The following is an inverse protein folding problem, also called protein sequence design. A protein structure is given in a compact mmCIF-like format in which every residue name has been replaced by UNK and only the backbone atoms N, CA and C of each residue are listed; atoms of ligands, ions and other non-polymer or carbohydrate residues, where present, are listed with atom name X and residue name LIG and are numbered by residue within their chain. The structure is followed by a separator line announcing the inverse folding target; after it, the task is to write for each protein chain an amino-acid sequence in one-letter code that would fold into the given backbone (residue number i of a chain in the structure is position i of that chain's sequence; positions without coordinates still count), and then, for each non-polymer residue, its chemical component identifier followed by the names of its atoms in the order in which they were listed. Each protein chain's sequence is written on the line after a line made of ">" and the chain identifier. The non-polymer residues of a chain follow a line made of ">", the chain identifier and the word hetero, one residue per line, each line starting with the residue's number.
data_IF_196968047486
#
_entry.id   IF_196968047486
#
_cell.length_a   1.000
_cell.length_b   1.000
_cell.length_c   1.000
_cell.angle_alpha   90.00
_cell.angle_beta   90.00
_cell.angle_gamma   90.00
#
_symmetry.space_group_name_H-M   'P 1'
#
loop_
_entity.id
_entity.type
_entity.pdbx_description
1 polymer ?
#
# COMPACT_ATOMS: atom_id res chain seq x y z
N UNK A 1 25.48 4.83 -2.30
CA UNK A 1 24.53 5.52 -1.42
C UNK A 1 23.44 4.84 -2.71
N UNK A 2 22.05 3.97 -2.29
CA UNK A 2 21.18 4.07 -3.40
C UNK A 2 20.24 4.81 -3.29
N UNK A 3 19.43 5.04 -4.26
CA UNK A 3 18.67 5.37 -4.94
C UNK A 3 17.36 5.59 -3.72
N UNK A 4 16.58 7.20 -3.16
CA UNK A 4 16.08 7.42 -2.20
C UNK A 4 14.37 7.93 -2.82
N UNK A 5 13.12 6.98 -2.48
CA UNK A 5 11.95 7.38 -3.26
C UNK A 5 11.02 7.71 -2.73
N UNK A 6 10.34 9.02 -2.42
CA UNK A 6 9.23 9.66 -1.66
C UNK A 6 8.15 9.64 -2.89
N UNK A 7 6.74 8.84 -1.48
CA UNK A 7 5.47 9.01 -2.54
C UNK A 7 4.70 8.32 -1.33
N UNK A 8 3.39 8.56 -1.66
CA UNK A 8 2.25 7.75 -1.42
C UNK A 8 1.57 6.36 -1.01
N UNK A 9 0.81 5.88 -0.58
CA UNK A 9 -0.01 4.79 -0.89
C UNK A 9 -1.53 5.21 -1.38
N UNK A 10 -1.40 5.62 -2.55
CA UNK A 10 -2.94 5.71 -3.65
C UNK A 10 -2.53 7.15 -3.76
N UNK A 11 -2.37 7.66 -4.96
CA UNK A 11 -3.15 8.92 -5.30
C UNK A 11 -4.71 9.18 -5.94
N UNK A 12 -5.49 8.29 -5.79
CA UNK A 12 -6.94 8.44 -6.04
C UNK A 12 -7.70 7.93 -4.86
N UNK A 13 -6.90 8.29 -3.85
CA UNK A 13 -7.81 8.53 -2.47
C UNK A 13 -8.91 9.65 -2.20
N UNK A 14 -9.96 9.13 -2.24
CA UNK A 14 -11.26 10.31 -2.63
C UNK A 14 -11.29 11.65 -1.84
N UNK A 15 -10.56 11.32 -0.45
CA UNK A 15 -9.98 12.42 0.14
C UNK A 15 -8.92 13.21 -0.55
N UNK A 16 -7.48 12.50 -0.82
CA UNK A 16 -6.37 13.54 -1.24
C UNK A 16 -7.52 14.30 -2.76
N UNK A 17 -8.47 13.42 -3.43
CA UNK A 17 -9.41 14.04 -4.61
C UNK A 17 -10.06 15.06 -4.36
N UNK A 18 -10.71 14.98 -3.39
CA UNK A 18 -11.60 16.34 -2.56
C UNK A 18 -10.66 17.44 -2.07
N UNK A 19 -9.36 17.37 -1.63
CA UNK A 19 -8.34 18.38 -0.87
C UNK A 19 -8.32 19.55 -1.43
N UNK A 20 -8.26 19.56 -2.61
CA UNK A 20 -8.24 20.55 -3.50
C UNK A 20 -6.44 20.42 -4.02
N UNK A 21 -5.99 19.33 -3.94
CA UNK A 21 -4.20 19.17 -4.16
C UNK A 21 -4.40 18.90 -5.47
N UNK A 22 -5.22 18.33 -6.35
CA UNK A 22 -5.36 18.15 -7.69
C UNK A 22 -5.64 19.27 -8.42
N UNK A 23 -5.29 20.51 -9.32
CA UNK A 23 -5.35 21.59 -10.38
C UNK A 23 -6.81 21.51 -10.70
N UNK A 24 -7.66 22.73 -10.69
CA UNK A 24 -8.80 22.28 -11.71
C UNK A 24 -8.25 22.18 -13.44
N UNK A 25 -9.23 21.29 -13.87
CA UNK A 25 -9.00 20.62 -15.21
C UNK A 25 -8.21 19.36 -15.39
N UNK A 26 -7.21 18.74 -14.08
CA UNK A 26 -6.53 17.41 -14.08
C UNK A 26 -6.88 16.17 -13.05
N UNK A 27 -8.74 17.00 -12.89
CA UNK A 27 -9.70 15.68 -12.30
C UNK A 27 -9.92 14.20 -12.79
N UNK A 28 -9.85 14.26 -13.78
CA UNK A 28 -9.23 12.65 -14.70
C UNK A 28 -8.45 11.85 -14.20
N UNK A 29 -8.18 10.79 -14.15
CA UNK A 29 -7.71 9.73 -14.02
C UNK A 29 -6.49 9.50 -14.98
N UNK A 30 -6.18 10.18 -15.71
CA UNK A 30 -4.81 10.67 -16.52
C UNK A 30 -4.07 11.84 -15.66
N UNK A 31 -5.32 12.69 -15.99
CA UNK A 31 -4.86 14.14 -15.10
C UNK A 31 -4.14 13.86 -14.08
N UNK A 32 -4.93 13.50 -12.74
CA UNK A 32 -4.21 13.22 -11.33
C UNK A 32 -2.76 11.96 -11.61
N UNK A 33 -2.74 11.29 -12.57
CA UNK A 33 -1.40 10.57 -12.19
C UNK A 33 -0.15 10.96 -12.92
N UNK A 34 -0.61 12.01 -13.90
CA UNK A 34 0.63 13.13 -14.69
C UNK A 34 0.75 13.82 -13.34
N UNK A 35 -0.07 14.79 -12.86
CA UNK A 35 0.22 15.77 -11.85
C UNK A 35 0.62 15.01 -10.76
N UNK A 36 0.15 13.69 -10.17
CA UNK A 36 1.10 13.00 -8.89
C UNK A 36 2.36 12.94 -9.65
N UNK A 37 2.59 12.01 -10.90
CA UNK A 37 3.83 11.46 -11.47
C UNK A 37 5.43 13.01 -11.81
N UNK A 38 4.35 13.93 -11.83
CA UNK A 38 5.47 15.28 -11.67
C UNK A 38 6.23 15.65 -10.13
N UNK A 39 5.95 15.21 -9.36
CA UNK A 39 5.68 15.65 -7.82
C UNK A 39 6.62 14.41 -7.17
N UNK A 40 6.27 13.36 -7.50
CA UNK A 40 6.53 11.95 -7.07
C UNK A 40 7.59 11.14 -7.90
N UNK A 41 8.40 10.39 -7.66
CA UNK A 41 8.81 9.17 -8.44
C UNK A 41 8.52 8.12 -8.56
N UNK A 42 7.40 7.59 -6.99
CA UNK A 42 7.00 6.17 -6.55
C UNK A 42 5.56 6.75 -6.08
N UNK A 43 4.60 5.90 -6.27
CA UNK A 43 3.54 5.81 -5.89
C UNK A 43 3.22 4.11 -5.48
N UNK A 44 2.44 3.71 -4.19
CA UNK A 44 1.67 2.23 -3.96
C UNK A 44 0.35 2.38 -4.46
N UNK A 45 0.20 1.13 -5.24
CA UNK A 45 -1.17 0.55 -6.09
C UNK A 45 -2.23 0.39 -4.76
N UNK A 46 -2.74 0.74 -3.77
CA UNK A 46 -3.68 0.01 -2.70
C UNK A 46 -5.12 -0.93 -3.67
N UNK A 47 -5.43 -0.44 -4.68
CA UNK A 47 -6.70 -0.94 -5.22
C UNK A 47 -6.71 -2.17 -5.57
N UNK A 48 -5.36 -2.82 -5.99
CA UNK A 48 -5.14 -4.36 -6.28
C UNK A 48 -5.33 -5.16 -4.44
N UNK A 49 -5.54 -4.74 -4.04
CA UNK A 49 -5.52 -5.53 -3.10
C UNK A 49 -7.59 -5.79 -2.86
N UNK A 50 -8.25 -4.64 -3.27
CA UNK A 50 -9.32 -4.81 -3.35
C UNK A 50 -10.18 -5.67 -4.30
N UNK A 51 -9.34 -5.79 -5.74
CA UNK A 51 -9.88 -6.31 -6.84
C UNK A 51 -8.18 -6.81 -7.63
N UNK A 52 -8.80 -7.55 -8.89
CA UNK A 52 -7.43 -8.00 -9.45
C UNK A 52 -7.33 -7.04 -10.26
N UNK A 53 -5.65 -6.61 -10.69
CA UNK A 53 -5.13 -5.33 -11.38
C UNK A 53 -5.62 -6.14 -13.19
N UNK A 54 -6.05 -4.86 -14.09
CA UNK A 54 -5.85 -5.24 -15.52
C UNK A 54 -4.88 -4.93 -15.96
N UNK A 55 -4.16 -5.58 -16.93
CA UNK A 55 -3.24 -5.21 -17.75
C UNK A 55 -3.09 -3.88 -18.78
N UNK A 56 -4.66 -3.74 -18.83
CA UNK A 56 -4.93 -2.48 -19.08
C UNK A 56 -4.98 -1.28 -18.87
N UNK A 57 -4.97 -0.87 -17.21
CA UNK A 57 -4.76 -0.38 -15.96
C UNK A 57 -3.08 0.21 -16.35
N UNK A 58 -2.16 -1.50 -15.90
CA UNK A 58 -0.90 -1.28 -15.81
C UNK A 58 -0.12 -0.67 -16.97
N UNK A 59 -0.47 -0.77 -18.43
CA UNK A 59 -0.11 -0.17 -19.78
C UNK A 59 -0.63 1.36 -19.16
N UNK A 60 -1.55 1.62 -19.21
CA UNK A 60 -2.21 2.73 -19.04
C UNK A 60 -1.42 4.10 -17.75
N UNK A 61 -0.74 3.11 -16.75
CA UNK A 61 0.41 3.64 -15.63
C UNK A 61 1.35 4.15 -16.46
N UNK A 62 1.88 2.95 -17.39
CA UNK A 62 3.02 3.27 -17.30
C UNK A 62 3.34 4.21 -18.86
N UNK A 63 2.62 4.56 -19.42
CA UNK A 63 2.13 5.21 -20.89
C UNK A 63 2.02 6.61 -19.77
N UNK A 64 1.48 7.50 -18.33
CA UNK A 64 1.12 8.13 -18.03
C UNK A 64 1.92 8.70 -16.78
N UNK A 65 3.36 7.96 -16.41
CA UNK A 65 4.03 8.22 -15.95
C UNK A 65 5.53 8.55 -16.67
N UNK A 66 6.74 9.13 -16.33
CA UNK A 66 7.94 9.65 -16.92
C UNK A 66 8.62 8.31 -16.57
N UNK A 67 9.89 8.15 -17.19
CA UNK A 67 11.09 7.66 -17.41
C UNK A 67 11.69 7.42 -15.59
N UNK A 68 12.01 6.14 -14.81
CA UNK A 68 11.97 6.02 -13.94
C UNK A 68 10.73 5.68 -12.72
N UNK A 69 9.69 6.81 -13.12
CA UNK A 69 8.74 5.99 -12.15
C UNK A 69 8.50 4.95 -12.04
N UNK A 70 8.33 4.66 -10.09
CA UNK A 70 7.86 2.92 -9.77
C UNK A 70 6.33 3.00 -9.28
N UNK A 71 5.99 1.94 -9.38
CA UNK A 71 4.82 1.38 -8.86
C UNK A 71 5.35 0.50 -8.24
N UNK A 72 4.75 0.39 -6.72
CA UNK A 72 4.82 -0.44 -5.67
C UNK A 72 3.11 -0.89 -5.83
N UNK A 73 3.07 -2.23 -5.79
CA UNK A 73 1.51 -2.79 -6.08
C UNK A 73 1.20 -3.62 -4.96
N UNK A 74 0.60 -3.85 -4.34
CA UNK A 74 0.06 -4.67 -3.21
C UNK A 74 -0.40 -5.77 -3.92
N UNK A 75 -0.27 -6.63 -3.11
CA UNK A 75 -0.86 -8.01 -3.53
C UNK A 75 -2.65 -8.19 -3.18
N UNK A 76 -3.35 -9.44 -4.20
CA UNK A 76 -4.56 -9.08 -3.96
C UNK A 76 -5.20 -9.50 -2.41
N UNK A 77 -5.75 -9.51 -1.94
CA UNK A 77 -6.22 -9.87 -0.75
C UNK A 77 -6.32 -11.54 -0.03
N UNK A 78 -6.51 -12.26 -1.89
CA UNK A 78 -6.79 -13.44 -1.65
C UNK A 78 -4.99 -14.18 -1.59
N UNK A 79 -4.27 -13.93 -1.80
CA UNK A 79 -3.07 -13.68 -1.99
C UNK A 79 -1.97 -13.97 -1.22
N UNK A 80 -2.90 -13.16 -0.06
CA UNK A 80 -2.10 -12.58 1.55
C UNK A 80 -2.68 -12.99 2.96
N UNK A 81 -3.26 -14.26 2.39
CA UNK A 81 -3.97 -15.06 3.50
C UNK A 81 -5.51 -14.26 4.51
N UNK A 82 -5.98 -13.07 3.41
CA UNK A 82 -6.91 -12.34 4.02
C UNK A 82 -7.96 -12.43 3.93
N UNK A 83 -9.37 -12.73 4.49
CA UNK A 83 -10.56 -12.80 3.79
C UNK A 83 -11.03 -11.47 2.92
N UNK A 84 -11.34 -12.45 1.56
CA UNK A 84 -11.51 -11.89 0.46
C UNK A 84 -13.09 -11.87 0.17
N UNK A 85 -13.40 -10.69 -0.04
CA UNK A 85 -14.70 -10.39 -0.09
C UNK A 85 -15.19 -10.70 -1.68
N UNK A 86 -16.06 -11.98 -1.53
CA UNK A 86 -16.80 -12.69 -3.05
C UNK A 86 -16.84 -11.47 -4.64
N UNK A 87 -17.61 -10.20 -3.90
CA UNK A 87 -17.24 -9.57 -5.27
C UNK A 87 -16.19 -8.83 -6.03
N UNK A 88 -14.74 -9.05 -4.72
CA UNK A 88 -13.73 -8.93 -5.35
C UNK A 88 -13.27 -9.62 -6.47
N UNK A 89 -13.64 -10.94 -6.21
CA UNK A 89 -13.37 -12.05 -7.22
C UNK A 89 -14.26 -11.86 -8.56
N UNK A 90 -13.60 -12.05 -9.99
CA UNK A 90 -14.19 -12.31 -11.18
C UNK A 90 -14.93 -13.10 -10.96
N UNK A 91 -16.10 -13.09 -11.93
CA UNK A 91 -17.50 -13.73 -11.69
C UNK A 91 -17.39 -15.29 -11.97
N UNK A 92 -16.63 -15.59 -13.04
CA UNK A 92 -16.10 -16.68 -13.29
C UNK A 92 -15.29 -17.08 -12.62
N UNK A 93 -14.67 -17.19 -11.37
CA UNK A 93 -13.77 -18.10 -10.07
C UNK A 93 -14.74 -17.96 -9.27
N UNK A 94 -15.62 -17.00 -8.76
CA UNK A 94 -16.56 -16.66 -7.26
C UNK A 94 -17.02 -18.43 -7.49
N UNK A 95 -17.59 -19.44 -7.96
CA UNK A 95 -18.02 -20.71 -7.49
C UNK A 95 -16.48 -21.45 -6.96
N UNK A 96 -15.49 -20.96 -7.74
CA UNK A 96 -14.26 -22.50 -6.90
C UNK A 96 -13.98 -21.66 -5.13
N UNK A 97 -14.11 -20.05 -5.42
CA UNK A 97 -13.97 -19.31 -3.97
C UNK A 97 -15.18 -19.86 -3.25
N UNK A 98 -16.37 -20.23 -3.06
CA UNK A 98 -17.15 -20.41 -2.52
C UNK A 98 -16.76 -21.86 -1.89
N UNK A 99 -16.15 -22.64 -2.64
CA UNK A 99 -15.76 -24.25 -2.45
C UNK A 99 -14.64 -24.02 -1.56
N UNK A 100 -13.76 -22.89 -1.65
CA UNK A 100 -12.68 -22.76 -0.83
C UNK A 100 -12.81 -22.44 0.55
N UNK A 101 -13.99 -21.80 1.20
CA UNK A 101 -14.73 -22.10 2.59
C UNK A 101 -13.93 -20.92 3.31
N UNK A 102 -13.27 -19.88 2.33
CA UNK A 102 -13.07 -18.46 3.08
C UNK A 102 -11.66 -18.69 3.44
N UNK A 103 -10.02 -17.94 2.60
CA UNK A 103 -9.31 -17.93 3.46
C UNK A 103 -8.50 -18.05 4.48
N UNK A 104 -8.99 -19.00 5.31
CA UNK A 104 -8.29 -19.62 6.06
C UNK A 104 -8.31 -21.59 6.06
N UNK A 105 -7.52 -22.51 5.74
CA UNK A 105 -7.69 -23.46 5.77
C UNK A 105 -6.46 -24.17 4.59
N UNK A 106 -6.10 -25.19 5.36
CA UNK A 106 -5.01 -26.28 4.89
C UNK A 106 -6.12 -26.96 3.28
N UNK A 107 -7.12 -26.30 2.81
CA UNK A 107 -7.88 -27.24 1.62
C UNK A 107 -7.74 -25.93 0.41
N UNK A 108 -6.93 -25.24 0.25
CA UNK A 108 -6.98 -24.54 -0.91
C UNK A 108 -7.10 -24.89 -2.17
N UNK A 109 -7.97 -24.74 -3.14
CA UNK A 109 -8.93 -25.43 -4.45
C UNK A 109 -7.36 -24.73 -5.02
N UNK A 110 -6.40 -25.18 -5.96
CA UNK A 110 -4.76 -25.41 -5.91
C UNK A 110 -5.63 -24.49 -7.20
N UNK A 111 -6.51 -25.04 -8.01
CA UNK A 111 -6.58 -23.94 -9.65
C UNK A 111 -7.09 -22.92 -9.11
N UNK A 112 -7.68 -22.52 -8.26
CA UNK A 112 -8.17 -20.96 -7.76
C UNK A 112 -7.30 -20.18 -7.82
N UNK A 113 -6.03 -20.44 -6.98
CA UNK A 113 -5.14 -20.22 -6.85
C UNK A 113 -4.09 -19.79 -8.00
N UNK A 114 -4.27 -20.49 -8.38
CA UNK A 114 -3.00 -20.55 -10.06
C UNK A 114 -3.52 -19.95 -10.54
N UNK A 115 -4.88 -20.08 -11.18
CA UNK A 115 -5.56 -18.54 -12.06
C UNK A 115 -5.67 -17.33 -11.50
N UNK A 116 -5.47 -16.93 -9.98
CA UNK A 116 -5.50 -15.80 -9.40
C UNK A 116 -3.95 -15.18 -9.46
N UNK A 117 -3.46 -15.88 -9.43
CA UNK A 117 -1.67 -16.11 -9.41
C UNK A 117 -1.48 -15.30 -11.14
N UNK A 118 -1.98 -16.19 -12.01
CA UNK A 118 -1.88 -16.14 -13.50
C UNK A 118 -2.27 -14.78 -13.89
N UNK A 119 -3.36 -14.53 -13.06
CA UNK A 119 -3.85 -13.26 -13.70
C UNK A 119 -3.39 -12.06 -12.78
N UNK A 120 -2.73 -11.94 -11.92
CA UNK A 120 -1.74 -11.24 -11.16
C UNK A 120 -0.90 -10.32 -11.90
N UNK A 121 -0.19 -11.57 -12.40
CA UNK A 121 0.85 -11.95 -13.00
C UNK A 121 1.01 -11.05 -14.25
N UNK A 122 -0.10 -11.72 -15.35
CA UNK A 122 -0.47 -10.53 -16.27
C UNK A 122 -0.68 -9.29 -16.49
N UNK A 123 -1.81 -9.00 -15.39
CA UNK A 123 -1.51 -7.41 -14.92
C UNK A 123 -0.71 -7.22 -14.99
N UNK A 124 0.24 -7.40 -14.14
CA UNK A 124 1.59 -6.57 -13.92
C UNK A 124 2.61 -6.50 -15.08
N UNK A 125 2.63 -7.27 -15.83
CA UNK A 125 3.32 -7.53 -16.87
C UNK A 125 3.58 -6.33 -17.66
N UNK A 126 2.94 -5.58 -18.33
CA UNK A 126 3.28 -4.01 -18.72
C UNK A 126 4.24 -3.53 -18.04
N UNK A 127 3.77 -3.23 -16.53
CA UNK A 127 4.55 -2.72 -15.78
C UNK A 127 6.11 -3.43 -15.30
N UNK A 128 6.07 -4.50 -15.52
CA UNK A 128 7.55 -5.11 -15.57
C UNK A 128 8.49 -4.54 -16.99
N UNK A 129 7.44 -4.90 -18.17
CA UNK A 129 8.14 -5.17 -19.41
C UNK A 129 8.67 -3.11 -19.78
N UNK A 130 8.00 -2.66 -19.00
CA UNK A 130 7.88 -0.99 -18.82
C UNK A 130 9.05 -0.38 -17.92
N UNK A 131 9.70 -1.41 -17.40
CA UNK A 131 10.69 -1.39 -15.80
C UNK A 131 9.87 -0.45 -15.07
N UNK A 132 8.73 -0.32 -15.15
CA UNK A 132 7.91 0.40 -13.84
C UNK A 132 7.25 -0.33 -12.73
N UNK A 133 7.82 -1.79 -12.78
CA UNK A 133 7.05 -2.26 -11.20
C UNK A 133 8.31 -2.22 -10.20
N UNK A 134 8.07 -1.49 -8.99
CA UNK A 134 8.65 -0.79 -8.19
C UNK A 134 8.61 -2.45 -7.57
N UNK A 135 7.78 -2.67 -6.20
CA UNK A 135 7.93 -4.20 -6.06
C UNK A 135 6.33 -4.83 -6.02
N UNK A 136 6.30 -5.73 -5.53
CA UNK A 136 5.12 -6.61 -5.29
C UNK A 136 4.71 -6.22 -3.41
N UNK A 137 4.32 -5.72 -2.68
CA UNK A 137 4.31 -6.08 -1.53
C UNK A 137 2.81 -6.85 -0.80
N UNK A 138 3.71 -7.82 -0.02
CA UNK A 138 2.69 -8.33 0.57
C UNK A 138 2.51 -8.00 1.91
N UNK A 139 1.64 -7.41 2.61
CA UNK A 139 1.00 -7.14 3.57
C UNK A 139 0.67 -8.50 4.20
N UNK A 140 1.14 -8.86 5.34
CA UNK A 140 0.52 -10.11 6.04
C UNK A 140 -0.98 -9.02 7.44
N UNK A 141 -1.73 -10.39 7.43
CA UNK A 141 -2.69 -9.66 8.99
C UNK A 141 -1.97 -9.53 9.92
N UNK A 142 -3.01 -9.62 10.45
CA UNK A 142 -2.08 -9.59 12.35
C UNK A 142 -2.33 -10.62 12.76
N UNK A 143 -2.87 -11.83 12.79
CA UNK A 143 -3.23 -12.75 13.29
C UNK A 143 -2.07 -13.82 12.41
N UNK A 144 -1.46 -13.37 11.74
CA UNK A 144 -0.24 -14.20 10.77
C UNK A 144 1.29 -14.14 11.70
N UNK A 145 0.84 -14.98 12.80
CA UNK A 145 2.39 -15.39 13.87
C UNK A 145 3.27 -16.28 12.93
N UNK A 146 4.75 -15.88 13.60
CA UNK A 146 6.29 -16.96 13.02
C UNK A 146 5.68 -18.13 13.15
N UNK A 147 5.58 -18.88 12.33
CA UNK A 147 5.20 -20.28 12.49
C UNK A 147 5.92 -21.19 10.69
N UNK A 148 6.14 -22.52 11.08
CA UNK A 148 6.19 -23.36 9.95
C UNK A 148 5.18 -22.87 8.70
N UNK A 149 3.70 -22.76 8.46
CA UNK A 149 2.86 -22.56 7.79
C UNK A 149 2.86 -21.19 7.21
N UNK A 150 3.23 -20.24 7.85
CA UNK A 150 3.75 -19.24 7.42
C UNK A 150 4.69 -18.79 6.70
N UNK A 151 5.82 -19.18 7.16
CA UNK A 151 6.97 -19.37 6.54
C UNK A 151 7.11 -19.83 5.23
N UNK A 152 6.46 -21.58 5.26
CA UNK A 152 6.26 -22.22 4.20
C UNK A 152 5.23 -21.31 2.67
N UNK A 153 4.19 -20.57 3.33
CA UNK A 153 3.60 -19.03 2.65
C UNK A 153 4.65 -18.51 2.06
N UNK A 154 5.65 -17.82 2.75
CA UNK A 154 6.82 -17.19 2.55
C UNK A 154 7.84 -17.54 1.35
N UNK A 155 7.91 -19.19 1.25
CA UNK A 155 8.59 -19.67 0.22
C UNK A 155 7.79 -19.88 -1.12
N UNK A 156 6.78 -20.39 -0.80
CA UNK A 156 5.53 -20.38 -1.99
C UNK A 156 5.68 -18.95 -2.76
N UNK A 157 5.53 -17.81 -2.09
CA UNK A 157 5.26 -16.59 -2.78
C UNK A 157 6.42 -16.04 -3.59
N UNK A 158 7.75 -16.79 -2.72
CA UNK A 158 8.75 -16.07 -3.56
C UNK A 158 9.25 -16.87 -4.90
N UNK A 159 8.30 -18.45 -4.97
CA UNK A 159 8.08 -18.83 -5.92
C UNK A 159 7.54 -18.67 -7.34
N UNK A 160 6.26 -18.49 -6.32
CA UNK A 160 5.28 -17.74 -7.47
C UNK A 160 5.95 -16.18 -8.15
N UNK A 161 6.58 -15.41 -7.68
CA UNK A 161 6.83 -14.53 -7.77
C UNK A 161 8.38 -14.39 -8.23
N UNK A 162 8.75 -14.89 -8.96
CA UNK A 162 10.60 -15.24 -9.49
C UNK A 162 11.04 -14.28 -10.16
N UNK A 163 12.23 -13.54 -10.11
CA UNK A 163 12.15 -12.36 -10.71
C UNK A 163 11.63 -11.46 -10.52
N UNK A 164 10.71 -11.17 -9.13
CA UNK A 164 9.85 -10.09 -9.09
C UNK A 164 10.78 -9.23 -7.77
N UNK A 165 10.48 -7.98 -7.64
CA UNK A 165 11.24 -7.18 -6.11
C UNK A 165 10.37 -7.30 -5.59
N UNK A 166 10.18 -8.10 -4.24
CA UNK A 166 9.02 -8.66 -3.20
C UNK A 166 9.69 -7.72 -2.06
N UNK A 167 8.40 -6.99 -1.20
CA UNK A 167 8.17 -5.98 -0.06
C UNK A 167 7.27 -7.28 0.65
N UNK A 168 7.94 -7.44 1.92
CA UNK A 168 6.89 -8.43 2.92
C UNK A 168 6.58 -7.43 4.19
N UNK A 169 5.92 -7.22 4.87
CA UNK A 169 5.30 -6.11 5.88
C UNK A 169 4.49 -7.23 7.16
N UNK A 170 4.92 -7.42 8.03
CA UNK A 170 4.45 -8.22 9.03
C UNK A 170 3.35 -6.91 10.27
N UNK A 171 1.90 -7.84 10.15
CA UNK A 171 1.48 -6.79 10.84
C UNK A 171 1.51 -7.77 12.83
N UNK A 172 2.12 -8.84 12.98
CA UNK A 172 1.98 -9.91 14.16
C UNK A 172 3.46 -9.19 14.37
N UNK A 173 3.26 -8.53 16.17
CA UNK A 173 4.86 -8.27 16.83
C UNK A 173 5.67 -9.68 16.81
N UNK A 174 5.07 -10.41 17.11
CA UNK A 174 6.15 -11.64 17.07
C UNK A 174 7.49 -11.65 15.87
N UNK A 175 7.06 -11.18 14.87
CA UNK A 175 8.24 -11.65 14.15
C UNK A 175 9.13 -10.64 13.89
N UNK A 176 8.97 -9.86 14.98
CA UNK A 176 10.29 -8.66 15.04
C UNK A 176 10.57 -8.74 16.90
N UNK A 177 10.19 -9.63 17.47
CA UNK A 177 9.89 -9.85 18.85
C UNK A 177 11.98 -10.22 18.83
N UNK A 178 12.16 -10.04 20.22
CA UNK A 178 14.19 -10.23 20.32
C UNK A 178 14.55 -11.75 19.94
N UNK A 179 13.38 -12.39 20.67
CA UNK A 179 14.14 -14.13 20.26
C UNK A 179 13.79 -14.81 18.72
N UNK A 180 13.41 -13.87 17.90
CA UNK A 180 12.75 -13.77 16.71
C UNK A 180 13.02 -13.34 15.54
N UNK A 181 13.84 -11.73 15.53
CA UNK A 181 14.30 -11.27 14.71
C UNK A 181 15.59 -11.71 13.96
N UNK A 182 16.53 -12.39 14.11
CA UNK A 182 17.09 -12.60 13.84
C UNK A 182 17.10 -13.96 12.82
N UNK A 183 16.17 -14.99 12.84
CA UNK A 183 15.22 -15.75 11.88
C UNK A 183 14.71 -15.54 11.01
N UNK A 184 13.94 -14.30 11.51
CA UNK A 184 12.91 -13.88 10.53
C UNK A 184 13.94 -12.80 9.62
N UNK A 185 15.10 -11.97 9.83
CA UNK A 185 15.75 -11.55 8.66
C UNK A 185 16.69 -12.39 8.14
N UNK A 186 17.22 -13.39 8.55
CA UNK A 186 17.93 -14.49 7.75
C UNK A 186 17.06 -15.52 7.28
N UNK A 187 15.52 -15.34 7.17
CA UNK A 187 14.58 -16.20 6.06
C UNK A 187 14.01 -14.86 5.01
N UNK A 188 13.96 -13.70 5.03
CA UNK A 188 14.14 -12.87 4.09
C UNK A 188 14.97 -12.78 3.58
N UNK A 189 15.99 -12.62 3.97
CA UNK A 189 17.92 -12.56 2.82
C UNK A 189 17.77 -13.60 2.47
N UNK A 190 17.52 -14.84 2.83
CA UNK A 190 17.73 -16.09 1.93
C UNK A 190 16.70 -16.16 0.82
N UNK A 191 15.32 -15.34 1.21
CA UNK A 191 14.28 -15.58 0.25
C UNK A 191 14.18 -14.41 -0.85
N UNK A 192 15.32 -13.23 -0.44
CA UNK A 192 15.62 -12.39 -1.20
C UNK A 192 14.20 -11.15 -1.45
N UNK A 193 13.61 -11.30 -0.24
CA UNK A 193 12.19 -10.44 0.24
C UNK A 193 13.16 -9.72 0.87
N UNK A 194 12.24 -8.05 0.07
CA UNK A 194 12.76 -6.91 1.23
C UNK A 194 11.49 -6.79 2.44
N UNK A 195 12.34 -6.61 3.73
CA UNK A 195 11.25 -6.31 4.69
C UNK A 195 10.93 -5.13 4.92
N UNK A 196 9.50 -4.84 5.24
CA UNK A 196 8.74 -3.64 5.28
C UNK A 196 9.25 -2.80 6.68
N UNK A 197 10.01 -2.04 6.83
CA UNK A 197 10.00 -1.06 8.15
C UNK A 197 8.59 -0.04 8.38
N UNK A 198 8.04 -0.30 9.31
CA UNK A 198 6.47 0.64 9.40
C UNK A 198 6.90 1.88 10.46
N UNK A 199 6.47 2.71 10.46
CA UNK A 199 6.33 3.73 11.34
C UNK A 199 4.33 3.72 11.56
N UNK A 200 4.56 3.46 12.93
CA UNK A 200 3.28 3.51 14.08
C UNK A 200 3.32 4.30 15.28
N UNK A 201 1.71 4.61 15.76
CA UNK A 201 2.19 5.37 17.40
C UNK A 201 3.46 4.35 18.05
N UNK A 202 4.15 5.19 18.79
CA UNK A 202 5.00 4.32 19.77
C UNK A 202 4.17 4.40 20.66
N UNK A 203 4.83 2.71 21.62
CA UNK A 203 4.01 2.66 22.67
C UNK A 203 2.40 1.79 23.09
N UNK A 204 1.93 2.53 21.80
CA UNK A 204 0.86 1.82 22.10
C UNK A 204 0.51 0.70 21.44
N UNK A 205 -0.67 -0.33 22.13
CA UNK A 205 -1.08 -1.89 21.56
C UNK A 205 -1.00 -1.96 20.24
N UNK A 206 -0.69 -2.90 19.59
CA UNK A 206 -0.24 -3.26 17.94
C UNK A 206 0.44 -2.55 16.92
N UNK A 207 1.23 -1.70 17.85
CA UNK A 207 2.54 -0.86 17.22
C UNK A 207 3.66 -1.68 16.84
N UNK A 208 4.10 -1.29 15.89
CA UNK A 208 5.14 -2.24 15.24
C UNK A 208 6.31 -1.25 15.79
N UNK A 209 7.36 -2.03 15.37
CA UNK A 209 9.00 -1.70 15.90
C UNK A 209 9.61 -0.99 14.56
N UNK A 210 9.88 -0.10 14.30
CA UNK A 210 10.35 0.95 13.32
C UNK A 210 11.74 0.38 12.45
N UNK A 211 12.53 -0.51 13.72
CA UNK A 211 13.94 -0.60 13.44
C UNK A 211 13.75 -1.93 12.75
N UNK A 212 13.89 -2.24 11.52
CA UNK A 212 13.95 -3.46 10.90
C UNK A 212 15.19 -3.54 9.72
N UNK A 213 15.96 -4.59 10.10
CA UNK A 213 17.56 -4.83 8.94
C UNK A 213 17.34 -4.66 7.69
N UNK A 214 17.52 -4.21 6.66
CA UNK A 214 17.78 -4.63 5.31
C UNK A 214 17.81 -6.40 5.29
N UNK A 215 17.06 -6.51 4.63
CA UNK A 215 16.95 -7.88 3.97
C UNK A 215 17.10 -8.57 2.73
N UNK A 216 17.05 -7.29 1.91
CA UNK A 216 17.18 -7.49 0.36
C UNK A 216 18.32 -6.74 -0.07
N UNK A 217 19.38 -6.67 -1.36
CA UNK A 217 19.99 -5.66 -1.52
C UNK A 217 19.97 -4.95 -2.25
N UNK A 218 18.50 -5.39 -3.31
CA UNK A 218 18.00 -4.48 -4.11
C UNK A 218 16.78 -3.21 -3.60
N UNK A 219 16.62 -3.86 -2.83
CA UNK A 219 15.44 -3.00 -2.18
C UNK A 219 15.06 -2.70 -0.89
N UNK A 220 15.20 -1.74 0.00
CA UNK A 220 14.45 -1.76 1.14
C UNK A 220 12.83 -0.91 1.00
N UNK A 221 11.98 -0.66 2.27
CA UNK A 221 11.20 -0.36 2.46
C UNK A 221 10.51 0.53 3.37
N UNK A 222 10.35 1.50 3.45
CA UNK A 222 9.52 2.00 4.83
C UNK A 222 8.18 2.68 4.60
N UNK A 223 7.19 2.59 5.44
CA UNK A 223 5.60 2.95 5.28
C UNK A 223 5.37 3.37 6.43
N UNK A 224 4.75 4.54 6.52
CA UNK A 224 4.43 5.46 7.39
C UNK A 224 2.84 5.91 7.55
N UNK A 225 2.12 4.81 8.76
CA UNK A 225 0.87 4.93 8.73
C UNK A 225 -0.11 6.07 9.71
N UNK A 226 0.75 6.45 10.42
CA UNK A 226 0.75 7.38 11.25
C UNK A 226 1.12 7.31 12.62
N UNK A 227 1.39 8.09 13.64
CA UNK A 227 1.10 8.39 15.49
C UNK A 227 0.07 8.96 15.66
N UNK A 228 -0.94 8.50 15.15
CA UNK A 228 -2.42 8.00 15.74
C UNK A 228 -2.73 8.05 17.49
N UNK A 229 -2.93 8.96 18.21
CA UNK A 229 -3.25 8.10 19.49
C UNK A 229 -4.06 7.14 19.64
N UNK A 230 -5.25 6.96 18.32
CA UNK A 230 -5.70 5.70 18.35
C UNK A 230 -5.44 4.75 17.75
N UNK A 231 -4.44 4.30 17.86
CA UNK A 231 -3.61 3.17 17.02
C UNK A 231 -4.06 2.23 18.32
N UNK A 232 -4.17 1.04 17.87
CA UNK A 232 -4.52 -0.19 17.98
C UNK A 232 -5.89 -0.06 19.00
N UNK A 233 -6.65 1.48 18.75
CA UNK A 233 -8.28 1.17 19.16
C UNK A 233 -9.44 1.91 17.60
N UNK A 234 -10.22 2.47 17.84
CA UNK A 234 -10.75 2.79 17.07
C UNK A 234 -11.36 2.56 15.54
N UNK A 235 -11.71 3.02 14.41
CA UNK A 235 -11.78 2.77 13.06
C UNK A 235 -10.73 2.22 12.59
N UNK A 236 -10.91 2.12 11.07
CA UNK A 236 -9.34 2.31 10.76
C UNK A 236 -8.82 3.47 10.25
N UNK A 237 -9.83 4.35 9.90
CA UNK A 237 -9.52 5.74 9.71
C UNK A 237 -8.80 6.69 11.04
N UNK A 238 -9.56 6.36 12.19
CA UNK A 238 -9.23 6.76 13.33
C UNK A 238 -7.20 6.34 13.59
N UNK A 239 -6.89 4.91 12.74
CA UNK A 239 -5.42 4.70 13.32
C UNK A 239 -4.70 5.26 12.17
N UNK A 240 -4.99 5.83 11.34
CA UNK A 240 -4.06 6.17 10.38
C UNK A 240 -4.17 7.78 9.75
N UNK A 241 -5.59 8.52 10.67
CA UNK A 241 -5.68 9.73 10.94
C UNK A 241 -4.66 10.12 11.72
N UNK A 242 -3.48 11.07 10.82
CA UNK A 242 -2.06 11.38 11.34
C UNK A 242 -1.77 12.61 10.20
N UNK A 243 -1.37 14.05 10.59
CA UNK A 243 -0.59 14.75 10.21
C UNK A 243 1.23 14.76 10.76
N UNK A 244 2.13 14.29 10.06
CA UNK A 244 3.37 14.42 10.36
C UNK A 244 3.87 15.77 10.74
N UNK A 245 4.74 15.73 11.87
CA UNK A 245 5.49 17.03 12.03
C UNK A 245 6.44 16.78 11.46
N UNK A 246 7.26 17.86 11.12
CA UNK A 246 8.57 17.76 10.36
C UNK A 246 9.24 17.38 11.90
N UNK A 247 9.47 17.77 12.95
CA UNK A 247 10.14 16.73 14.08
C UNK A 247 10.04 15.23 13.63
N UNK A 248 8.85 15.07 13.23
CA UNK A 248 8.81 13.16 13.78
C UNK A 248 9.41 12.84 12.50
N UNK A 249 9.07 13.56 11.12
CA UNK A 249 10.00 12.99 10.08
C UNK A 249 11.07 13.20 9.89
N UNK A 250 11.66 14.07 10.65
CA UNK A 250 13.61 14.00 10.39
C UNK A 250 14.21 13.50 11.55
N UNK A 251 13.51 12.81 12.75
CA UNK A 251 13.63 11.56 13.38
C UNK A 251 14.03 10.43 12.32
N UNK A 252 13.38 10.24 11.20
CA UNK A 252 13.69 8.97 10.03
C UNK A 252 14.67 9.52 8.92
N UNK A 253 14.84 10.59 8.98
CA UNK A 253 16.28 11.02 8.10
C UNK A 253 17.35 10.03 8.06
N UNK A 254 18.13 10.48 9.36
CA UNK A 254 19.32 9.04 9.36
C UNK A 254 18.78 7.55 8.91
N UNK A 255 17.62 7.36 9.17
CA UNK A 255 17.39 5.43 9.48
C UNK A 255 17.22 5.64 7.84
N UNK A 256 16.85 6.31 7.30
CA UNK A 256 16.36 5.89 5.37
C UNK A 256 17.83 5.92 4.62
N UNK A 257 18.68 6.98 5.21
CA UNK A 257 19.88 7.04 5.03
C UNK A 257 20.77 5.74 4.91
N UNK A 258 20.74 5.29 6.22
CA UNK A 258 21.32 4.02 6.96
C UNK A 258 20.61 2.62 5.96
N UNK A 259 19.57 3.12 5.41
CA UNK A 259 19.08 1.93 4.64
C UNK A 259 19.39 2.43 3.36
N UNK A 260 19.71 3.31 2.48
CA UNK A 260 20.37 3.56 1.34
C UNK A 260 21.93 2.98 1.61
N UNK A 261 22.43 3.33 2.42
CA UNK A 261 23.80 2.82 2.21
C UNK A 261 24.29 1.49 2.19
N UNK A 262 22.89 0.36 2.37
CA UNK A 262 22.84 -1.28 2.29
C UNK A 262 21.81 -1.57 1.25
N UNK A 263 21.06 -0.56 0.43
CA UNK A 263 20.04 -1.16 -0.50
C UNK A 263 20.07 -0.29 -1.91
N UNK A 264 20.22 -0.91 -3.11
CA UNK A 264 20.50 -0.28 -3.74
C UNK A 264 18.67 0.74 -4.23
N UNK A 265 17.43 0.73 -4.18
CA UNK A 265 16.20 1.72 -3.62
C UNK A 265 16.30 1.27 -2.16
N UNK A 266 15.51 2.69 -2.24
CA UNK A 266 14.72 2.79 -0.48
C UNK A 266 13.05 3.39 -1.12
N UNK A 267 12.15 2.80 -0.99
CA UNK A 267 10.77 3.17 -1.25
C UNK A 267 10.14 3.93 0.13
N UNK A 268 9.74 4.81 0.38
CA UNK A 268 9.49 5.65 1.64
C UNK A 268 7.82 6.06 0.89
N UNK A 269 6.81 5.31 1.64
CA UNK A 269 5.62 5.43 1.29
C UNK A 269 4.61 6.03 2.99
N UNK A 270 3.81 6.89 2.25
CA UNK A 270 2.83 7.86 3.46
C UNK A 270 1.56 6.97 3.50
N UNK A 271 1.36 6.53 4.19
CA UNK A 271 -0.04 6.08 3.96
C UNK A 271 -0.90 6.14 5.34
N UNK A 272 -0.56 7.71 5.76
CA UNK A 272 -1.42 8.16 6.69
C UNK A 272 -2.71 8.95 6.54
N UNK A 273 -4.05 8.84 6.38
CA UNK A 273 -5.03 9.32 6.37
C UNK A 273 -5.44 11.05 6.43
N UNK A 274 -5.75 11.34 5.74
CA UNK A 274 -6.96 12.67 5.59
C UNK A 274 -6.53 13.81 5.23
N UNK A 275 -6.99 14.06 3.95
CA UNK A 275 -7.26 15.04 2.81
C UNK A 275 -6.09 14.80 2.17
N UNK A 276 -5.19 15.31 2.40
CA UNK A 276 -3.55 15.79 1.63
C UNK A 276 -2.38 15.18 2.75
N UNK A 277 -2.78 15.00 3.40
CA UNK A 277 -1.88 14.67 4.59
C UNK A 277 -0.53 14.04 4.03
N UNK A 278 -0.82 12.72 3.60
CA UNK A 278 0.29 11.98 3.10
C UNK A 278 0.68 12.80 1.97
N UNK A 279 0.84 13.30 1.20
CA UNK A 279 1.15 14.32 -0.06
C UNK A 279 2.28 15.44 0.75
N UNK A 280 1.49 15.97 1.96
CA UNK A 280 2.53 16.60 2.45
C UNK A 280 3.67 16.61 3.38
N UNK A 281 3.19 15.07 3.64
CA UNK A 281 4.28 14.17 4.52
C UNK A 281 5.64 13.83 3.48
N UNK A 282 4.80 13.44 2.24
CA UNK A 282 5.83 13.05 1.47
C UNK A 282 6.57 14.03 0.29
N UNK A 283 6.21 15.03 0.89
CA UNK A 283 7.13 16.61 -0.01
C UNK A 283 7.79 16.98 0.93
N UNK A 284 7.29 17.01 2.30
CA UNK A 284 8.12 17.61 3.52
C UNK A 284 9.49 16.09 3.54
N UNK A 285 9.25 15.21 3.90
CA UNK A 285 10.29 14.29 3.68
C UNK A 285 11.45 13.91 2.90
N UNK A 286 10.91 14.42 1.62
CA UNK A 286 11.74 14.88 0.25
C UNK A 286 12.59 15.72 0.47
N UNK A 287 12.00 16.82 1.08
CA UNK A 287 12.98 18.26 1.50
C UNK A 287 14.11 18.10 2.53
N UNK A 288 13.54 17.21 3.51
CA UNK A 288 14.77 16.54 4.21
C UNK A 288 15.59 15.91 3.99
N UNK A 289 15.22 15.12 3.01
CA UNK A 289 16.40 14.02 2.46
C UNK A 289 17.34 14.62 1.66
N UNK A 290 16.87 16.37 0.97
CA UNK A 290 17.88 16.78 0.09
C UNK A 290 18.51 17.90 0.88
N UNK A 291 18.29 17.93 2.13
CA UNK A 291 19.27 18.57 3.12
C UNK A 291 18.69 20.05 2.85
N UNK A 292 17.53 20.71 2.30
CA UNK A 292 16.55 21.75 2.63
C UNK A 292 16.17 21.81 3.92
N UNK A 293 15.76 23.07 4.32
CA UNK A 293 15.06 23.21 5.68
C UNK A 293 13.34 22.83 5.24
N UNK A 294 12.93 21.87 5.66
CA UNK A 294 11.62 21.61 5.12
C UNK A 294 10.38 22.45 6.35
N UNK A 295 9.80 23.48 5.18
CA UNK A 295 8.62 24.34 6.33
C UNK A 295 8.18 22.68 6.91
N UNK A 296 7.09 23.47 7.83
CA UNK A 296 6.31 22.00 8.58
C UNK A 296 5.20 22.32 8.02
N UNK A 297 4.63 21.09 7.66
CA UNK A 297 3.83 20.53 6.56
C UNK A 297 2.73 21.45 7.08
N UNK A 298 2.26 22.42 6.15
CA UNK A 298 1.23 23.48 7.08
C UNK A 298 -0.27 22.86 6.27
N UNK A 299 -1.31 23.65 6.59
CA UNK A 299 -2.38 23.80 6.34
C UNK A 299 -2.65 24.54 5.18
N UNK A 300 -1.90 25.85 4.81
CA UNK A 300 -2.08 26.99 4.00
C UNK A 300 -2.03 26.73 2.61
N UNK A 301 -3.49 26.01 2.38
CA UNK A 301 -4.34 26.14 1.02
C UNK A 301 -5.51 27.56 1.50
N UNK A 302 -5.39 28.56 1.11
CA UNK A 302 -6.20 29.70 1.58
C UNK A 302 -7.61 29.02 1.15
N UNK A 303 -8.23 28.57 1.82
CA UNK A 303 -9.74 27.70 2.38
C UNK A 303 -10.26 28.37 3.37
N UNK A 304 -11.37 28.91 3.92
CA UNK A 304 -11.57 29.87 4.98
C UNK A 304 -12.04 28.95 6.30
N UNK A 305 -11.73 29.92 7.10
CA UNK A 305 -11.95 29.11 8.68
C UNK A 305 -13.63 28.50 8.36
N UNK A 306 -13.73 27.14 7.99
CA UNK A 306 -14.71 26.04 8.82
C UNK A 306 -14.43 25.99 9.73
N UNK A 307 -15.91 25.54 10.48
CA UNK A 307 -15.56 24.90 12.01
C UNK A 307 -15.25 23.44 11.70
N UNK A 308 -14.46 23.22 13.02
CA UNK A 308 -14.24 21.73 13.03
C UNK A 308 -15.41 20.79 12.73
N UNK A 309 -15.02 20.27 11.66
CA UNK A 309 -16.26 19.28 10.82
C UNK A 309 -15.41 18.76 9.31
N UNK A 310 -14.51 18.38 8.90
CA UNK A 310 -14.04 18.47 7.67
C UNK A 310 -14.47 16.69 8.24
N UNK A 311 -15.78 16.61 7.18
CA UNK A 311 -16.52 15.39 6.98
C UNK A 311 -15.74 14.50 6.26
N UNK A 312 -15.32 13.58 6.59
CA UNK A 312 -15.31 12.28 5.74
C UNK A 312 -16.62 11.52 5.75
N UNK A 313 -16.78 11.83 4.48
CA UNK A 313 -17.85 11.84 3.68
C UNK A 313 -18.47 10.88 2.93
N UNK A 314 -19.20 9.69 3.19
CA UNK A 314 -19.37 8.98 2.08
C UNK A 314 -19.56 8.82 0.41
N UNK A 315 -18.88 7.26 0.01
CA UNK A 315 -18.95 6.44 -0.61
C UNK A 315 -20.43 7.20 -1.74
N UNK A 316 -19.68 7.59 -3.11
CA UNK A 316 -20.16 6.96 -4.45
C UNK A 316 -19.66 6.95 -5.38
N UNK A 317 -19.96 5.46 -5.95
CA UNK A 317 -19.52 4.80 -7.09
C UNK A 317 -19.34 5.36 -8.33
N UNK A 318 -17.74 6.32 -8.77
CA UNK A 318 -17.56 7.11 -10.09
C UNK A 318 -18.01 6.20 -11.23
N UNK A 319 -18.20 4.98 -11.36
CA UNK A 319 -18.11 4.15 -12.91
C UNK A 319 -19.55 3.70 -13.11
N UNK A 320 -20.95 4.57 -12.66
CA UNK A 320 -22.26 4.38 -13.24
C UNK A 320 -22.07 5.30 -14.17
N UNK A 321 -22.25 5.66 -15.67
CA UNK A 321 -23.56 5.76 -16.51
C UNK A 321 -22.48 5.31 -17.64
N UNK A 322 -23.28 4.62 -18.72
CA UNK A 322 -24.26 4.56 -19.52
C UNK A 322 -24.87 3.10 -20.12
N UNK A 323 -26.21 2.86 -19.78
CA UNK A 323 -27.24 1.64 -20.66
C UNK A 323 -28.11 1.66 -19.74
N UNK A 324 -29.67 2.06 -20.65
CA UNK A 324 -30.72 1.79 -20.71
C UNK A 324 -31.43 0.90 -19.91
N UNK A 325 -32.39 0.88 -18.88
CA UNK A 325 -33.48 0.21 -18.17
C UNK A 325 -33.84 -0.62 -19.09
N UNK A 326 -33.70 -2.30 -17.95
CA UNK A 326 -34.82 -2.81 -17.79
C UNK A 326 -34.81 -3.83 -16.09
N UNK A 327 -36.75 -3.02 -15.80
CA UNK A 327 -36.60 -3.23 -14.42
C UNK A 327 -36.33 -4.93 -13.65
N UNK A 328 -36.17 -4.90 -12.70
CA UNK A 328 -36.58 -6.07 -12.10
C UNK A 328 -36.18 -6.73 -10.59
N UNK A 329 -36.52 -5.94 -9.38
CA UNK A 329 -36.53 -6.19 -7.98
C UNK A 329 -35.54 -7.28 -7.40
N UNK A 330 -35.02 -6.61 -6.33
CA UNK A 330 -35.08 -6.97 -4.61
C UNK A 330 -33.58 -7.54 -4.97
N UNK A 331 -32.64 -7.04 -4.26
CA UNK A 331 -31.20 -7.02 -3.43
C UNK A 331 -31.09 -6.38 -2.37
N UNK A 332 -31.56 -7.25 -1.45
CA UNK A 332 -31.48 -6.49 0.20
C UNK A 332 -29.46 -6.08 0.21
N UNK A 333 -29.17 -4.89 0.53
CA UNK A 333 -27.81 -4.73 0.72
C UNK A 333 -28.11 -4.43 2.35
N UNK A 334 -27.19 -4.90 3.12
CA UNK A 334 -26.40 -4.24 4.24
C UNK A 334 -25.83 -3.36 4.14
N UNK A 335 -26.34 -2.23 4.31
CA UNK A 335 -25.66 -1.12 4.15
C UNK A 335 -24.81 -0.66 5.92
N UNK A 336 -23.50 0.04 5.55
CA UNK A 336 -23.22 -0.05 6.94
C UNK A 336 -23.83 1.01 7.61
N UNK A 337 -23.93 0.45 8.86
CA UNK A 337 -24.62 1.24 10.45
C UNK A 337 -23.68 0.67 11.37
N UNK A 338 -23.14 1.48 12.52
CA UNK A 338 -22.58 1.01 12.94
C UNK A 338 -21.09 -0.06 13.35
#
# INVERSE_FOLDING_TARGET
>A
MGDIMTGTCSWTDPALVSSGWYPPGRRDAEGRLRHYADRFPLVEVDSTYYGLPSARNSRLWAERTPDGFRFDVKAFSLLTGHPTRPAAVPADLRPALARHGGARGAGADPGLLDEVWQRFGAALQPLREARRLGAVLFQFPPWAAPGAGTRGFLRECRERTAGWRVAVEFRHPGWWAEGERARTAALLGELDLAAVAVDTAPGLAGSLTPDVPVTAPALSVVRFHGRSPAWGTGTKEDRFRHDYTTAELREWVPRVRALADRAAEVHVLFNNCCGDAAVRAAEAMRALLDGEDAEEPSRTGTHGDGPAGQTCSHTTDPDRRDTPSASGTGTQEVSCRN
#
